data_IF_663817147464
#
_entry.id   IF_663817147464
#
_cell.length_a   1.000
_cell.length_b   1.000
_cell.length_c   1.000
_cell.angle_alpha   90.00
_cell.angle_beta   90.00
_cell.angle_gamma   90.00
#
_symmetry.space_group_name_H-M   'P 1'
#
loop_
_entity.id
_entity.type
_entity.pdbx_description
1 polymer ?
#
# COMPACT_ATOMS: atom_id res chain seq x y z
N UNK A 1 11.70 -15.98 -7.75
CA UNK A 1 10.27 -16.16 -7.42
C UNK A 1 9.95 -14.86 -8.23
N UNK A 2 9.06 -14.46 -9.15
CA UNK A 2 8.63 -13.84 -9.84
C UNK A 2 7.51 -13.97 -9.32
N UNK A 3 7.10 -12.81 -8.33
CA UNK A 3 5.59 -12.36 -7.99
C UNK A 3 4.76 -11.96 -8.81
N UNK A 4 3.85 -12.76 -8.93
CA UNK A 4 2.41 -11.74 -9.77
C UNK A 4 2.33 -11.10 -9.71
N UNK A 5 2.10 -9.72 -10.13
CA UNK A 5 1.90 -8.57 -9.82
C UNK A 5 0.54 -8.82 -9.43
N UNK A 6 0.54 -7.69 -8.24
CA UNK A 6 -1.28 -7.33 -7.57
C UNK A 6 -1.67 -6.93 -8.71
N UNK A 7 -2.86 -7.35 -8.88
CA UNK A 7 -4.34 -7.43 -9.75
C UNK A 7 -4.73 -6.02 -8.57
N UNK A 8 -4.98 -5.03 -9.86
CA UNK A 8 -5.60 -3.42 -9.25
C UNK A 8 -6.82 -3.65 -9.91
N UNK A 9 -7.81 -2.95 -9.09
CA UNK A 9 -8.89 -2.69 -9.56
C UNK A 9 -9.28 -1.26 -10.36
N UNK A 10 -8.58 0.01 -10.37
CA UNK A 10 -8.44 0.78 -11.21
C UNK A 10 -6.71 1.25 -12.13
N UNK A 11 -6.96 1.52 -13.17
CA UNK A 11 -5.83 1.40 -14.34
C UNK A 11 -5.05 2.94 -13.38
N UNK A 12 -5.74 3.60 -13.36
CA UNK A 12 -4.57 4.95 -12.82
C UNK A 12 -3.85 4.69 -11.26
N UNK A 13 -4.10 4.36 -10.59
CA UNK A 13 -3.72 3.46 -9.53
C UNK A 13 -2.37 2.62 -9.27
N UNK A 14 -2.58 1.52 -10.59
CA UNK A 14 -1.41 1.02 -11.29
C UNK A 14 -0.27 1.72 -11.91
N UNK A 15 -0.71 2.58 -12.43
CA UNK A 15 -0.12 3.62 -13.32
C UNK A 15 0.97 4.62 -12.38
N UNK A 16 0.11 4.99 -11.30
CA UNK A 16 0.36 6.09 -10.29
C UNK A 16 1.83 4.76 -9.06
N UNK A 17 1.30 3.79 -8.84
CA UNK A 17 2.30 2.74 -8.27
C UNK A 17 3.58 2.59 -9.03
N UNK A 18 3.38 2.31 -10.13
CA UNK A 18 4.51 2.33 -11.40
C UNK A 18 5.06 3.67 -11.51
N UNK A 19 4.59 4.98 -11.62
CA UNK A 19 5.57 6.32 -11.77
C UNK A 19 6.19 6.33 -10.55
N UNK A 20 5.46 6.31 -9.22
CA UNK A 20 6.18 6.37 -7.90
C UNK A 20 7.21 5.51 -7.33
N UNK A 21 7.26 3.72 -7.99
CA UNK A 21 8.39 3.32 -7.89
C UNK A 21 9.27 3.70 -8.13
N UNK A 22 9.36 4.59 -9.61
CA UNK A 22 10.67 5.17 -9.84
C UNK A 22 10.96 6.30 -9.44
N UNK A 23 10.83 6.61 -8.23
CA UNK A 23 11.08 8.29 -7.68
C UNK A 23 11.99 7.84 -6.45
N UNK A 24 12.95 9.07 -6.08
CA UNK A 24 13.82 8.81 -5.04
C UNK A 24 13.49 7.76 -4.17
N UNK A 25 14.35 7.60 -2.97
CA UNK A 25 13.99 6.66 -2.44
C UNK A 25 13.44 7.13 -0.91
N UNK A 26 13.83 8.31 -0.36
CA UNK A 26 13.12 9.22 0.41
C UNK A 26 11.54 9.47 0.18
N UNK A 27 11.57 10.08 -0.92
CA UNK A 27 10.00 10.33 -1.69
C UNK A 27 9.31 8.59 -1.56
N UNK A 28 9.75 8.11 -1.90
CA UNK A 28 9.11 6.73 -1.67
C UNK A 28 8.39 6.25 -0.38
N UNK A 29 9.83 6.62 0.47
CA UNK A 29 8.93 6.32 2.10
C UNK A 29 8.02 7.06 2.29
N UNK A 30 7.97 8.59 1.99
CA UNK A 30 7.03 9.41 2.61
C UNK A 30 5.50 8.99 2.11
N UNK A 31 6.01 8.33 0.62
CA UNK A 31 4.28 8.31 0.11
C UNK A 31 4.23 6.92 0.41
N UNK A 32 4.69 6.01 0.82
CA UNK A 32 4.17 4.68 1.93
C UNK A 32 3.14 4.91 2.79
N UNK A 33 4.47 5.95 3.49
CA UNK A 33 3.40 6.44 5.25
C UNK A 33 1.64 7.20 4.80
N UNK A 34 2.07 8.09 4.21
CA UNK A 34 0.72 8.95 3.65
C UNK A 34 -0.16 7.66 2.93
N UNK A 35 0.16 6.25 1.79
CA UNK A 35 -0.83 5.65 1.58
C UNK A 35 -1.34 4.80 2.55
N UNK A 36 -0.50 4.88 3.65
CA UNK A 36 -0.72 4.00 4.95
C UNK A 36 -1.83 4.83 5.84
N UNK A 37 -1.57 6.04 5.91
CA UNK A 37 -2.34 6.99 6.62
C UNK A 37 -4.03 6.79 5.98
N UNK A 38 -4.06 7.08 4.40
CA UNK A 38 -4.69 6.91 3.54
C UNK A 38 -6.08 5.80 3.76
N UNK A 39 -4.98 4.77 4.08
CA UNK A 39 -5.87 3.43 3.87
C UNK A 39 -6.48 3.23 5.03
N UNK A 40 -6.03 3.89 6.48
CA UNK A 40 -7.01 4.32 7.73
C UNK A 40 -8.34 5.14 7.57
N UNK A 41 -8.26 6.03 6.72
CA UNK A 41 -9.54 6.79 6.38
C UNK A 41 -10.63 6.57 5.37
N UNK A 42 -9.90 5.39 4.49
CA UNK A 42 -10.81 4.97 3.82
C UNK A 42 -11.85 3.99 4.00
N UNK A 43 -13.19 4.77 4.04
CA UNK A 43 -14.57 3.59 4.03
C UNK A 43 -15.25 3.45 2.91
N UNK A 44 -15.03 1.94 3.17
CA UNK A 44 -15.66 1.19 1.88
C UNK A 44 -16.95 1.64 0.89
N UNK A 45 -17.92 1.55 1.80
CA UNK A 45 -19.25 2.37 1.31
C UNK A 45 -18.85 3.66 0.07
N UNK A 46 -17.68 4.42 0.27
CA UNK A 46 -17.91 5.63 -0.11
C UNK A 46 -17.43 5.94 -1.35
N UNK A 47 -17.28 6.84 -2.02
CA UNK A 47 -16.31 7.03 -3.42
C UNK A 47 -15.58 8.14 -3.39
N UNK A 48 -14.18 7.95 -4.06
CA UNK A 48 -13.17 9.11 -3.92
C UNK A 48 -12.48 9.66 -4.88
N UNK A 49 -12.53 10.93 -5.30
CA UNK A 49 -11.65 11.08 -6.41
C UNK A 49 -10.48 10.85 -7.13
N UNK A 50 -9.87 10.13 -7.71
CA UNK A 50 -8.69 9.80 -8.16
C UNK A 50 -7.51 10.97 -7.67
N UNK A 51 -8.36 12.55 -8.25
CA UNK A 51 -7.23 13.16 -7.48
C UNK A 51 -7.10 13.94 -6.47
N UNK A 52 -8.26 13.55 -5.12
CA UNK A 52 -7.98 13.43 -3.59
C UNK A 52 -6.89 12.13 -3.72
N UNK A 53 -7.01 10.61 -3.74
CA UNK A 53 -6.11 9.95 -3.37
C UNK A 53 -4.98 10.12 -3.68
N UNK A 54 -4.40 10.51 -4.94
CA UNK A 54 -3.04 11.26 -5.41
C UNK A 54 -2.57 12.26 -5.10
N UNK A 55 -3.10 13.20 -3.96
CA UNK A 55 -3.08 14.42 -3.34
C UNK A 55 -2.51 14.00 -2.15
N UNK A 56 -3.39 12.98 -1.53
CA UNK A 56 -3.04 12.27 -0.16
C UNK A 56 -1.80 11.42 -0.15
N UNK A 57 -1.41 10.94 -1.61
CA UNK A 57 -0.29 9.98 -1.70
C UNK A 57 0.72 10.59 -1.96
N UNK A 58 1.11 11.72 -2.84
CA UNK A 58 1.98 12.44 -3.31
C UNK A 58 2.25 13.48 -2.49
N UNK A 59 1.26 14.35 -2.44
CA UNK A 59 1.42 15.44 -1.42
C UNK A 59 1.45 16.63 -2.42
N UNK A 60 0.80 16.08 -4.03
CA UNK A 60 1.15 17.00 -5.01
C UNK A 60 -0.11 17.42 -5.62
N UNK A 61 -0.80 18.06 -6.49
CA UNK A 61 -1.93 18.33 -7.07
C UNK A 61 -1.81 17.39 -8.53
N UNK A 62 -2.40 16.73 -9.28
CA UNK A 62 -2.42 16.20 -10.20
C UNK A 62 -1.92 17.73 -11.75
N UNK A 63 -1.03 16.77 -12.23
CA UNK A 63 -0.91 18.04 -13.60
C UNK A 63 -2.31 17.98 -14.51
N UNK A 64 -3.45 17.08 -14.31
CA UNK A 64 -4.68 17.10 -14.80
C UNK A 64 -5.80 18.05 -14.62
N UNK A 65 -5.49 18.28 -13.12
CA UNK A 65 -6.57 19.26 -12.21
C UNK A 65 -6.84 20.22 -13.28
N UNK A 66 -6.20 21.11 -14.15
CA UNK A 66 -6.39 22.38 -14.91
C UNK A 66 -7.49 21.73 -16.33
N UNK A 67 -8.17 20.84 -16.44
CA UNK A 67 -8.73 20.70 -17.41
C UNK A 67 -10.54 19.72 -17.07
N UNK A 68 -11.18 20.35 -17.67
CA UNK A 68 -12.85 20.58 -17.30
C UNK A 68 -13.29 18.82 -17.58
N UNK A 69 -12.61 17.74 -17.38
CA UNK A 69 -13.10 16.70 -17.19
C UNK A 69 -13.49 16.43 -15.88
N UNK A 70 -14.86 15.63 -15.63
CA UNK A 70 -15.34 14.77 -14.68
C UNK A 70 -14.56 14.09 -14.07
N UNK A 71 -13.93 14.19 -12.95
CA UNK A 71 -13.02 13.51 -11.70
C UNK A 71 -13.72 11.96 -11.82
N UNK A 72 -12.22 11.33 -11.93
CA UNK A 72 -12.73 9.78 -12.12
C UNK A 72 -12.86 9.16 -10.72
N UNK A 73 -14.15 8.89 -9.85
CA UNK A 73 -14.62 8.16 -8.83
C UNK A 73 -14.07 6.72 -8.84
N UNK A 74 -13.40 6.63 -7.94
CA UNK A 74 -13.00 5.68 -6.81
C UNK A 74 -14.11 4.98 -5.84
N UNK A 75 -14.32 3.46 -6.14
CA UNK A 75 -15.60 2.72 -4.89
C UNK A 75 -14.44 2.70 -3.83
N UNK A 76 -14.46 2.97 -2.64
CA UNK A 76 -13.59 2.67 -1.39
C UNK A 76 -13.41 1.27 -1.11
N UNK A 77 -14.39 0.47 -1.58
CA UNK A 77 -14.26 -1.04 -1.67
C UNK A 77 -12.53 -1.59 -2.47
N UNK A 78 -12.50 -0.93 -3.69
CA UNK A 78 -11.76 -0.89 -4.50
C UNK A 78 -10.40 -0.41 -4.13
N UNK A 79 -10.77 0.21 -4.22
CA UNK A 79 -9.52 1.53 -3.74
C UNK A 79 -8.76 0.72 -2.46
N UNK A 80 -9.21 0.45 -1.21
CA UNK A 80 -8.27 -0.28 -0.25
C UNK A 80 -7.64 -1.32 -0.84
N UNK A 81 -7.89 -1.67 -1.59
CA UNK A 81 -7.52 -3.74 -2.46
C UNK A 81 -5.77 -2.56 -3.20
N UNK A 82 -6.19 -2.14 -4.05
CA UNK A 82 -5.40 -1.25 -4.67
C UNK A 82 -3.91 -0.02 -4.17
N UNK A 83 -4.48 0.78 -2.58
CA UNK A 83 -3.80 1.25 -2.39
C UNK A 83 -3.09 0.26 -1.32
N UNK A 84 -3.22 -0.49 -0.73
CA UNK A 84 -2.58 -1.79 0.05
C UNK A 84 -1.65 -2.56 -1.10
N UNK A 85 -1.93 -2.37 -2.55
CA UNK A 85 -1.20 -3.11 -3.01
C UNK A 85 -0.17 -2.27 -3.84
N UNK A 86 -0.57 -0.83 -3.33
CA UNK A 86 0.52 0.35 -4.11
C UNK A 86 1.70 0.14 -2.85
N UNK A 87 1.40 0.32 -1.73
CA UNK A 87 2.33 0.23 -0.43
C UNK A 87 3.04 -0.94 -0.61
N UNK A 88 2.23 -2.26 -1.30
CA UNK A 88 3.42 -3.65 -1.22
C UNK A 88 4.70 -3.39 -2.50
N UNK A 89 3.99 -2.48 -3.60
CA UNK A 89 4.97 -2.71 -4.39
C UNK A 89 6.01 -1.35 -3.95
N UNK A 90 6.06 -0.39 -3.16
CA UNK A 90 6.70 0.76 -3.29
C UNK A 90 7.76 0.02 -1.79
N UNK A 91 7.65 -0.33 -0.85
CA UNK A 91 7.89 -1.15 -0.06
C UNK A 91 8.94 -2.25 -0.82
N UNK A 92 8.97 -2.81 -1.54
CA UNK A 92 9.82 -4.15 -2.29
C UNK A 92 9.97 -3.60 -3.05
N UNK A 93 10.24 -1.77 -3.62
CA UNK A 93 10.92 -1.56 -4.40
C UNK A 93 12.05 -1.04 -3.85
N UNK A 94 11.82 -0.68 -2.36
CA UNK A 94 12.70 -0.20 -1.27
C UNK A 94 13.70 -1.51 -1.10
N UNK A 95 14.99 -1.42 -0.77
CA UNK A 95 16.12 -2.11 0.24
C UNK A 95 15.99 -1.77 1.40
N UNK A 96 14.77 -2.08 2.29
CA UNK A 96 14.15 -1.50 3.47
C UNK A 96 14.19 -2.82 4.43
N UNK A 97 15.41 -2.92 5.38
CA UNK A 97 15.82 -3.66 6.53
C UNK A 97 14.58 -3.71 7.39
N UNK A 98 14.81 -4.65 8.00
CA UNK A 98 14.14 -4.77 9.29
C UNK A 98 14.31 -3.73 10.46
N UNK A 99 15.39 -3.58 10.51
CA UNK A 99 15.96 -2.76 11.74
C UNK A 99 16.12 -1.57 11.41
N UNK A 100 15.40 -1.17 9.87
CA UNK A 100 15.32 0.49 9.65
C UNK A 100 13.76 0.55 10.25
N UNK A 101 13.08 0.18 10.24
CA UNK A 101 11.57 0.22 10.93
C UNK A 101 11.46 0.96 12.48
N UNK A 102 10.86 2.34 12.63
CA UNK A 102 10.46 2.72 13.26
C UNK A 102 9.75 2.35 14.22
N UNK A 103 9.02 1.14 14.00
CA UNK A 103 7.95 0.65 14.93
C UNK A 103 8.35 -1.27 14.52
N UNK A 104 7.50 -1.50 15.86
CA UNK A 104 7.29 -3.14 15.72
C UNK A 104 6.59 -3.72 14.25
N UNK A 105 7.10 -4.94 13.67
CA UNK A 105 6.92 -5.03 12.51
C UNK A 105 6.66 -6.76 12.35
N UNK A 106 4.94 -7.49 12.46
CA UNK A 106 5.19 -8.83 12.78
C UNK A 106 5.41 -9.38 11.26
N UNK A 107 6.11 -10.38 11.19
CA UNK A 107 6.35 -11.07 9.87
C UNK A 107 4.58 -12.13 9.68
N UNK A 108 4.60 -11.74 8.44
CA UNK A 108 3.16 -13.17 8.20
C UNK A 108 2.71 -14.22 9.13
N UNK A 109 3.97 -15.05 8.90
CA UNK A 109 3.72 -16.49 9.80
C UNK A 109 3.16 -16.24 10.82
N UNK A 110 3.81 -15.32 11.86
CA UNK A 110 3.73 -14.86 13.52
C UNK A 110 2.45 -14.60 13.56
N UNK A 111 2.09 -13.29 12.48
CA UNK A 111 0.43 -12.57 12.89
C UNK A 111 -0.76 -13.48 12.24
N UNK A 112 -0.29 -14.53 11.80
CA UNK A 112 -1.35 -15.82 11.01
C UNK A 112 -1.56 -16.51 12.54
N UNK A 113 -0.19 -16.77 13.19
CA UNK A 113 -0.16 -17.33 14.40
C UNK A 113 -0.91 -16.90 15.31
N UNK A 114 -0.77 -15.63 15.90
CA UNK A 114 -1.20 -15.28 16.73
C UNK A 114 -2.62 -14.45 16.62
N UNK A 115 -3.21 -14.51 15.63
CA UNK A 115 -4.59 -14.59 15.49
C UNK A 115 -5.28 -16.16 15.06
N UNK A 116 -4.72 -16.93 15.26
CA UNK A 116 -4.72 -18.48 14.78
C UNK A 116 -5.72 -18.49 13.48
N UNK A 117 -5.55 -18.05 12.46
CA UNK A 117 -5.39 -17.95 10.71
C UNK A 117 -5.15 -18.29 10.06
N UNK A 118 -5.13 -19.42 9.06
CA UNK A 118 -4.29 -19.10 7.84
C UNK A 118 -3.55 -18.05 7.15
N UNK A 119 -2.34 -17.85 6.56
CA UNK A 119 -1.82 -17.18 5.75
C UNK A 119 -2.38 -16.80 4.44
N UNK A 120 -3.40 -17.42 4.34
CA UNK A 120 -4.47 -16.99 3.30
C UNK A 120 -5.60 -16.43 3.65
N UNK A 121 -5.85 -16.25 4.84
CA UNK A 121 -6.98 -15.25 5.88
C UNK A 121 -5.80 -13.65 5.78
N UNK A 122 -4.70 -13.67 5.88
CA UNK A 122 -4.30 -12.70 6.68
C UNK A 122 -4.58 -12.02 4.77
N UNK A 123 -3.97 -13.12 3.66
CA UNK A 123 -3.81 -12.50 2.75
C UNK A 123 -5.02 -11.92 1.74
N UNK A 124 -6.20 -12.89 2.16
CA UNK A 124 -7.61 -11.98 2.05
C UNK A 124 -7.76 -10.57 2.32
N UNK A 125 -7.28 -10.45 3.77
CA UNK A 125 -7.58 -8.94 4.51
C UNK A 125 -6.90 -8.03 3.65
N UNK A 126 -5.51 -8.50 3.42
CA UNK A 126 -5.24 -7.27 2.26
C UNK A 126 -5.81 -7.01 1.25
N UNK A 127 -6.54 -7.57 0.66
CA UNK A 127 -7.39 -6.90 0.01
C UNK A 127 -8.43 -6.64 0.15
N UNK A 128 -8.75 -5.97 1.43
CA UNK A 128 -9.61 -5.34 2.28
C UNK A 128 -9.17 -4.41 2.96
N UNK A 129 -7.91 -4.08 2.90
CA UNK A 129 -7.16 -3.06 3.44
C UNK A 129 -6.05 -2.61 4.53
N UNK A 130 -6.07 -4.41 5.10
CA UNK A 130 -4.73 -4.04 5.78
C UNK A 130 -3.43 -4.50 4.78
N UNK A 131 -3.00 -3.00 5.29
CA UNK A 131 -1.47 -2.70 4.93
C UNK A 131 -0.32 -4.06 5.28
N UNK A 132 0.46 -4.26 4.43
CA UNK A 132 1.72 -4.86 4.75
C UNK A 132 2.95 -4.39 4.05
N UNK A 133 4.19 -4.49 4.31
CA UNK A 133 5.14 -3.27 4.14
C UNK A 133 5.97 -5.09 3.68
N UNK A 134 7.37 -5.01 2.65
CA UNK A 134 7.85 -5.84 1.90
C UNK A 134 9.35 -5.23 2.97
N UNK A 135 9.94 -6.17 3.35
CA UNK A 135 11.20 -5.69 4.09
C UNK A 135 12.36 -7.01 4.06
N UNK A 136 13.44 -6.58 3.96
CA UNK A 136 14.45 -7.51 3.79
C UNK A 136 15.09 -7.97 5.77
N UNK A 137 15.35 -9.47 5.97
CA UNK A 137 15.22 -9.74 7.15
C UNK A 137 16.96 -10.27 7.26
N UNK A 138 18.03 -10.26 8.10
CA UNK A 138 18.83 -10.55 8.53
C UNK A 138 19.88 -11.49 7.87
N UNK A 139 18.51 -12.55 7.46
CA UNK A 139 18.92 -13.79 6.37
C UNK A 139 19.10 -13.16 5.21
N UNK A 140 18.87 -11.96 4.74
CA UNK A 140 18.85 -11.27 2.90
C UNK A 140 17.40 -11.52 2.58
N UNK A 141 16.75 -12.72 3.27
CA UNK A 141 15.35 -12.48 2.21
C UNK A 141 14.56 -11.52 2.95
N UNK A 142 13.77 -11.48 1.57
CA UNK A 142 12.71 -10.73 1.47
C UNK A 142 11.10 -10.94 1.71
N UNK A 143 10.74 -10.64 3.64
CA UNK A 143 9.16 -11.12 3.79
C UNK A 143 8.36 -10.22 4.15
N UNK A 144 7.31 -10.30 4.19
CA UNK A 144 6.27 -9.49 4.05
C UNK A 144 6.29 -9.12 5.40
N UNK A 145 5.71 -8.07 6.24
CA UNK A 145 5.18 -7.72 7.83
C UNK A 145 4.12 -6.68 7.94
N UNK A 146 4.00 -6.75 8.81
CA UNK A 146 2.26 -6.08 9.43
C UNK A 146 3.01 -4.75 10.03
N UNK A 147 2.65 -3.69 10.23
CA UNK A 147 3.74 -2.60 11.11
C UNK A 147 2.01 -2.67 11.83
N UNK A 148 2.64 -2.65 13.52
CA UNK A 148 1.59 -2.08 14.59
C UNK A 148 0.84 -1.52 14.72
N UNK A 149 1.31 0.00 13.65
CA UNK A 149 -0.03 1.02 13.08
C UNK A 149 -0.76 -0.07 12.53
N UNK A 150 -0.78 -0.60 11.37
CA UNK A 150 -1.13 -1.54 10.47
C UNK A 150 -2.48 -2.29 10.72
N UNK A 151 -2.43 -2.61 12.41
CA UNK A 151 -3.04 -4.22 12.55
C UNK A 151 -3.89 -2.99 14.08
N UNK A 152 -4.40 -1.70 13.95
CA UNK A 152 -5.60 -1.32 14.85
C UNK A 152 -6.84 -1.15 14.40
#
# INVERSE_FOLDING_TARGET
MIQAMPRFNYVRLSQLAYQLRMGPKELRQREIERAEDLLADIDEGKEYPFEFVYHRITATQTPQSRRTAKPQMLAGRGLLADVSSLILILSNSLSLKLADLHEEATPLEDLAAEVSVSTKTISRWRKRGLAARKVIFPDGRRRLVFLSSSLR
#
